data_IF_140148520434
#
_entry.id   IF_140148520434
#
_cell.length_a   1.000
_cell.length_b   1.000
_cell.length_c   1.000
_cell.angle_alpha   90.00
_cell.angle_beta   90.00
_cell.angle_gamma   90.00
#
_symmetry.space_group_name_H-M   'P 1'
#
loop_
_entity.id
_entity.type
_entity.pdbx_description
1 polymer ?
#
# COMPACT_ATOMS: atom_id res chain seq x y z
N UNK A 1 19.17 -12.27 -10.06
CA UNK A 1 18.15 -12.94 -8.48
C UNK A 1 17.43 -12.05 -7.37
N UNK A 2 18.17 -11.07 -6.74
CA UNK A 2 18.44 -10.54 -5.76
C UNK A 2 16.75 -9.44 -6.06
N UNK A 3 17.96 -8.70 -7.42
CA UNK A 3 16.93 -7.73 -7.69
C UNK A 3 15.45 -7.92 -8.09
N UNK A 4 15.28 -9.18 -8.81
CA UNK A 4 14.20 -9.25 -8.73
C UNK A 4 13.33 -10.04 -7.74
N UNK A 5 13.53 -10.35 -6.73
CA UNK A 5 13.07 -10.40 -5.72
C UNK A 5 12.33 -9.04 -5.19
N UNK A 6 13.28 -7.95 -5.10
CA UNK A 6 12.42 -6.58 -4.18
C UNK A 6 11.54 -6.06 -5.66
N UNK A 7 11.30 -6.47 -6.92
CA UNK A 7 10.23 -6.06 -7.66
C UNK A 7 9.59 -6.69 -7.40
N UNK A 8 9.40 -8.86 -6.65
CA UNK A 8 8.10 -8.62 -7.26
C UNK A 8 7.58 -8.34 -5.56
N UNK A 9 8.33 -7.89 -4.63
CA UNK A 9 7.83 -7.45 -3.30
C UNK A 9 6.96 -6.35 -3.25
N UNK A 10 7.64 -5.48 -4.26
CA UNK A 10 6.69 -4.39 -4.76
C UNK A 10 5.44 -4.45 -5.25
N UNK A 11 5.76 -5.37 -6.38
CA UNK A 11 4.88 -5.72 -6.95
C UNK A 11 3.31 -6.00 -5.85
N UNK A 12 3.73 -7.37 -4.86
CA UNK A 12 2.91 -7.66 -3.98
C UNK A 12 1.82 -6.35 -3.57
N UNK A 13 3.26 -5.49 -3.32
CA UNK A 13 2.76 -4.66 -2.15
C UNK A 13 2.07 -3.93 -3.02
N UNK A 14 1.91 -3.16 -4.10
CA UNK A 14 1.20 -2.53 -4.84
C UNK A 14 -0.45 -2.77 -5.04
N UNK A 15 -0.15 -4.44 -5.03
CA UNK A 15 -1.07 -4.94 -5.30
C UNK A 15 -2.37 -5.23 -3.82
N UNK A 16 -1.03 -5.43 -2.40
CA UNK A 16 -1.98 -5.32 -1.50
C UNK A 16 -2.83 -3.99 -1.06
N UNK A 17 -1.76 -2.91 -1.27
CA UNK A 17 -2.16 -1.44 -1.04
C UNK A 17 -3.82 -1.04 -2.22
N UNK A 18 -3.09 -1.43 -3.45
CA UNK A 18 -4.23 -1.28 -4.03
C UNK A 18 -5.81 -2.02 -3.88
N UNK A 19 -5.68 -2.88 -3.07
CA UNK A 19 -6.69 -3.82 -2.50
C UNK A 19 -7.19 -3.45 -0.77
N UNK A 20 -6.40 -2.67 -0.15
CA UNK A 20 -6.88 -1.96 0.65
C UNK A 20 -7.67 -0.51 0.22
N UNK A 21 -7.53 -0.13 -0.30
CA UNK A 21 -8.35 1.24 -1.26
C UNK A 21 -9.48 0.42 -1.83
N UNK A 22 -9.41 -0.52 -2.39
CA UNK A 22 -10.28 -0.84 -3.46
C UNK A 22 -11.53 -1.65 -2.38
N UNK A 23 -11.47 -2.25 -1.41
CA UNK A 23 -12.01 -2.69 -0.20
C UNK A 23 -12.63 -1.65 0.36
N UNK A 24 -11.82 -0.53 0.90
CA UNK A 24 -12.54 0.54 1.26
C UNK A 24 -13.48 1.49 0.78
N UNK A 25 -13.71 1.03 -1.14
CA UNK A 25 -14.65 1.93 -1.68
C UNK A 25 -15.74 1.14 -1.82
N UNK A 26 -15.44 -0.53 -1.48
CA UNK A 26 -16.30 -1.43 -1.43
C UNK A 26 -17.27 -1.73 -0.31
N UNK A 27 -16.81 -1.29 0.77
CA UNK A 27 -17.28 -1.31 2.00
C UNK A 27 -17.23 -2.49 2.56
N UNK A 28 -16.51 -3.35 2.35
CA UNK A 28 -15.86 -4.61 2.50
C UNK A 28 -14.72 -4.94 3.81
N UNK A 29 -15.19 -4.40 5.00
CA UNK A 29 -14.68 -4.01 6.06
C UNK A 29 -13.35 -5.34 6.53
N UNK A 30 -13.89 -6.58 6.49
CA UNK A 30 -13.07 -7.74 6.18
C UNK A 30 -11.81 -7.80 5.45
N UNK A 31 -12.17 -7.70 4.00
CA UNK A 31 -10.85 -7.66 3.29
C UNK A 31 -10.23 -5.96 3.06
N UNK A 32 -10.41 -5.13 3.53
CA UNK A 32 -10.10 -4.39 3.60
C UNK A 32 -8.94 -4.32 4.62
N UNK A 33 -9.34 -5.08 5.73
CA UNK A 33 -8.69 -5.14 7.06
C UNK A 33 -7.46 -6.04 6.80
N UNK A 34 -8.06 -7.35 6.21
CA UNK A 34 -6.98 -8.14 5.64
C UNK A 34 -5.78 -7.81 4.67
N UNK A 35 -6.18 -6.84 3.50
CA UNK A 35 -5.47 -7.06 3.01
C UNK A 35 -4.21 -5.52 3.61
N UNK A 36 -4.57 -4.77 4.39
CA UNK A 36 -3.46 -3.98 5.17
C UNK A 36 -2.89 -4.80 6.44
N UNK A 37 -3.19 -5.64 6.72
CA UNK A 37 -2.36 -6.63 6.87
C UNK A 37 -1.29 -7.04 6.49
N UNK A 38 -1.74 -7.40 5.04
CA UNK A 38 -0.86 -8.04 4.04
C UNK A 38 0.01 -7.00 3.14
N UNK A 39 -0.64 -6.08 3.41
CA UNK A 39 0.50 -4.59 3.22
C UNK A 39 1.39 -3.91 4.10
N UNK A 40 1.12 -4.25 5.60
CA UNK A 40 2.21 -4.01 6.33
C UNK A 40 3.39 -4.98 6.30
N UNK A 41 3.16 -6.20 6.44
CA UNK A 41 3.98 -7.26 6.33
C UNK A 41 4.70 -7.49 5.13
N UNK A 42 4.28 -7.17 4.29
CA UNK A 42 5.50 -6.67 3.07
C UNK A 42 6.06 -5.63 2.92
N UNK A 43 5.90 -4.73 3.47
CA UNK A 43 6.47 -3.33 4.33
C UNK A 43 7.66 -3.79 5.11
N UNK A 44 7.64 -4.69 5.94
CA UNK A 44 7.91 -4.91 7.08
C UNK A 44 9.22 -5.82 7.04
N UNK A 45 8.98 -6.62 5.70
CA UNK A 45 10.26 -7.35 4.86
C UNK A 45 11.09 -6.88 4.25
N UNK A 46 10.48 -5.51 3.24
CA UNK A 46 11.37 -4.83 2.86
C UNK A 46 12.29 -4.04 3.19
N UNK A 47 11.72 -3.69 4.66
CA UNK A 47 12.47 -2.69 5.91
C UNK A 47 13.64 -3.44 6.18
N UNK A 48 13.58 -4.84 6.73
CA UNK A 48 14.54 -5.90 7.00
C UNK A 48 15.30 -6.11 6.17
N UNK A 49 14.86 -5.89 4.84
CA UNK A 49 15.97 -5.71 3.61
C UNK A 49 16.90 -4.62 3.24
N UNK A 50 16.54 -3.57 4.12
CA UNK A 50 17.10 -1.96 3.96
C UNK A 50 16.70 -1.29 3.02
N UNK A 51 15.27 -1.45 3.05
CA UNK A 51 14.44 -0.44 2.42
C UNK A 51 13.58 0.24 3.08
N UNK A 52 13.34 1.63 3.01
CA UNK A 52 12.63 2.44 3.93
C UNK A 52 11.52 2.59 2.93
N UNK A 53 10.05 1.70 3.69
CA UNK A 53 8.86 1.55 3.14
C UNK A 53 7.97 2.12 4.44
N UNK A 54 7.51 3.37 3.64
CA UNK A 54 6.47 3.99 4.49
C UNK A 54 4.85 3.73 3.92
N UNK A 55 4.30 3.23 4.54
CA UNK A 55 2.66 3.51 4.24
C UNK A 55 1.87 4.49 5.42
N UNK A 56 1.28 5.89 4.54
CA UNK A 56 0.80 6.52 5.25
C UNK A 56 -0.82 5.74 5.16
N UNK A 57 -1.19 5.92 6.58
CA UNK A 57 -2.60 5.25 6.65
C UNK A 57 -3.55 6.20 7.11
N UNK A 58 -4.83 6.46 6.91
CA UNK A 58 -6.04 6.93 7.40
C UNK A 58 -7.33 5.66 7.92
N UNK A 59 -7.99 6.44 8.80
CA UNK A 59 -9.09 5.57 9.06
C UNK A 59 -10.37 6.66 7.93
N UNK A 60 -11.33 6.15 7.06
CA UNK A 60 -12.27 6.86 7.06
C UNK A 60 -13.10 5.79 6.64
N UNK A 61 -14.05 6.27 8.13
CA UNK A 61 -15.74 5.52 9.16
C UNK A 61 -15.21 4.24 8.96
N UNK A 62 -13.75 3.57 9.45
CA UNK A 62 -13.92 2.38 10.11
C UNK A 62 -13.18 1.44 8.80
N UNK A 63 -13.21 2.53 7.66
CA UNK A 63 -12.11 1.51 6.55
C UNK A 63 -10.91 2.21 6.31
N UNK A 64 -10.03 0.98 6.34
CA UNK A 64 -8.02 2.17 6.46
C UNK A 64 -7.85 2.38 4.76
N UNK A 65 -7.48 3.48 4.41
CA UNK A 65 -6.94 3.86 3.06
C UNK A 65 -5.72 4.53 3.09
N UNK A 66 -5.00 3.87 2.13
CA UNK A 66 -3.73 4.28 1.91
C UNK A 66 -3.29 4.78 0.67
N UNK A 67 -2.79 6.15 1.17
CA UNK A 67 -2.94 7.52 0.25
C UNK A 67 -1.91 7.58 -0.69
N UNK A 68 -0.73 6.68 -0.49
CA UNK A 68 0.31 6.48 -1.33
C UNK A 68 1.83 5.86 -0.72
N UNK A 69 2.26 5.21 -1.46
CA UNK A 69 3.54 4.30 -1.34
C UNK A 69 4.67 4.96 -1.37
N UNK A 70 5.56 5.17 -0.42
CA UNK A 70 6.57 6.19 -0.20
C UNK A 70 7.52 5.07 -0.35
N UNK A 71 8.99 4.58 -1.23
CA UNK A 71 10.07 4.17 -0.30
C UNK A 71 11.10 4.59 -1.05
N UNK A 72 12.11 4.42 0.22
CA UNK A 72 13.37 5.19 -0.18
C UNK A 72 13.40 6.23 0.38
N UNK A 73 11.96 7.31 0.82
CA UNK A 73 11.83 8.75 0.78
C UNK A 73 10.93 9.07 -0.86
N UNK A 74 10.59 8.41 -1.37
CA UNK A 74 10.47 9.07 -2.83
C UNK A 74 8.79 8.66 -2.99
N UNK A 75 8.11 9.06 -3.59
CA UNK A 75 6.72 8.50 -3.61
C UNK A 75 6.40 7.78 -5.16
N UNK A 76 6.35 6.39 -4.83
CA UNK A 76 5.89 5.78 -5.88
C UNK A 76 5.13 5.77 -6.45
N UNK A 77 3.58 5.50 -5.79
CA UNK A 77 2.67 5.70 -6.17
C UNK A 77 1.39 6.64 -5.43
N UNK A 78 0.51 7.24 -5.82
CA UNK A 78 -0.03 8.30 -5.15
C UNK A 78 -1.37 8.72 -5.81
N UNK A 79 -2.17 7.54 -4.74
CA UNK A 79 -3.62 7.45 -4.99
C UNK A 79 -4.26 8.73 -5.27
N UNK A 80 -4.36 9.59 -4.05
CA UNK A 80 -4.87 10.87 -3.81
C UNK A 80 -4.70 12.05 -5.11
N UNK A 81 -3.21 12.12 -5.72
CA UNK A 81 -2.76 12.75 -7.12
C UNK A 81 -3.99 12.25 -7.96
N UNK A 82 -4.46 10.92 -8.33
CA UNK A 82 -4.66 10.61 -9.44
C UNK A 82 -6.28 11.19 -9.40
N UNK A 83 -6.72 11.28 -7.77
CA UNK A 83 -8.01 11.37 -7.68
C UNK A 83 -8.41 12.65 -7.76
N UNK A 84 -7.49 13.29 -7.59
CA UNK A 84 -7.56 15.31 -7.88
C UNK A 84 -7.30 15.57 -9.44
N UNK A 85 -7.35 14.47 -9.94
CA UNK A 85 -7.41 14.52 -11.27
C UNK A 85 -8.78 14.64 -12.21
N UNK A 86 -9.56 14.21 -11.31
CA UNK A 86 -10.81 13.66 -11.77
C UNK A 86 -11.70 15.23 -11.57
N UNK A 87 -11.17 16.12 -10.64
CA UNK A 87 -11.71 17.35 -10.39
C UNK A 87 -12.03 17.80 -11.87
#
# INVERSE_FOLDING_TARGET
MKENYFDTLKVRLFQAVDNVNRYADEKDCNRNHVNYGSATSIARVMNDFGHDVDLPVWDDGGFLRIPKIVIDGKVWIDYEKNQSKSE
#
